data_IF_144942729397
#
_entry.id   IF_144942729397
#
_cell.length_a   1.000
_cell.length_b   1.000
_cell.length_c   1.000
_cell.angle_alpha   90.00
_cell.angle_beta   90.00
_cell.angle_gamma   90.00
#
_symmetry.space_group_name_H-M   'P 1'
#
loop_
_entity.id
_entity.type
_entity.pdbx_description
1 polymer ?
#
# COMPACT_ATOMS: atom_id res chain seq x y z
N UNK A 1 22.00 19.09 34.27
CA UNK A 1 20.48 18.88 33.02
C UNK A 1 19.29 18.90 34.25
N UNK A 2 18.55 19.86 33.93
CA UNK A 2 16.98 19.91 34.49
C UNK A 2 16.09 19.21 33.56
N UNK A 3 15.54 18.31 34.13
CA UNK A 3 14.56 17.49 33.49
C UNK A 3 13.17 18.35 33.31
N UNK A 4 13.15 19.34 33.57
CA UNK A 4 11.80 20.39 33.11
C UNK A 4 12.14 21.08 31.95
N UNK A 5 13.02 20.67 31.26
CA UNK A 5 13.03 21.42 29.71
C UNK A 5 12.22 20.51 28.99
N UNK A 6 11.75 20.96 27.82
CA UNK A 6 10.89 20.24 26.89
C UNK A 6 12.21 19.68 25.45
N UNK A 7 13.04 20.28 25.60
CA UNK A 7 14.61 20.11 25.14
C UNK A 7 14.97 19.16 25.07
N UNK A 8 14.82 18.40 26.46
CA UNK A 8 15.34 17.20 27.36
C UNK A 8 14.94 16.26 26.70
N UNK A 9 13.82 15.78 26.01
CA UNK A 9 13.44 14.83 25.73
C UNK A 9 13.13 14.93 24.05
N UNK A 10 13.51 13.50 23.14
CA UNK A 10 12.73 13.13 22.09
C UNK A 10 11.78 12.81 22.06
N UNK A 11 11.21 13.73 21.42
CA UNK A 11 9.82 13.36 20.35
C UNK A 11 9.25 11.79 20.10
N UNK A 12 8.48 10.69 20.92
CA UNK A 12 8.49 9.38 20.58
C UNK A 12 8.39 9.31 19.13
N UNK A 13 7.42 9.45 18.57
CA UNK A 13 7.25 9.08 17.33
C UNK A 13 7.91 9.84 15.99
N UNK A 14 8.89 10.40 15.99
CA UNK A 14 10.15 10.98 15.32
C UNK A 14 11.12 9.82 15.97
N UNK A 15 11.56 9.29 17.27
CA UNK A 15 12.46 8.75 17.51
C UNK A 15 12.33 7.09 16.93
N UNK A 16 10.81 6.68 16.67
CA UNK A 16 10.16 5.88 16.46
C UNK A 16 10.41 5.74 14.87
N UNK A 17 10.53 6.75 14.31
CA UNK A 17 10.48 6.94 13.04
C UNK A 17 11.80 6.61 12.48
N UNK A 18 13.08 7.15 13.53
CA UNK A 18 13.84 6.92 13.16
C UNK A 18 14.88 5.58 13.43
N UNK A 19 14.06 5.00 14.47
CA UNK A 19 14.20 3.33 14.48
C UNK A 19 13.87 2.75 13.08
N UNK A 20 12.87 2.96 12.31
CA UNK A 20 12.59 2.38 10.75
C UNK A 20 14.01 3.09 9.69
N UNK A 21 13.90 4.24 10.19
CA UNK A 21 15.20 4.19 8.98
C UNK A 21 16.40 3.92 9.09
N UNK A 22 16.78 3.47 10.41
CA UNK A 22 17.63 1.77 11.16
C UNK A 22 17.53 1.08 10.69
N UNK A 23 16.38 0.44 10.30
CA UNK A 23 16.13 -0.80 10.26
C UNK A 23 16.12 -0.88 8.26
N UNK A 24 15.85 0.18 7.73
CA UNK A 24 16.04 0.48 6.37
C UNK A 24 17.48 0.54 6.10
N UNK A 25 18.28 0.99 7.03
CA UNK A 25 19.91 1.57 6.74
C UNK A 25 20.44 -0.18 6.62
N UNK A 26 20.09 -1.36 6.95
CA UNK A 26 20.51 -2.91 6.89
C UNK A 26 20.16 -3.05 5.59
N UNK A 27 19.28 -2.80 4.70
CA UNK A 27 19.53 -2.68 2.98
C UNK A 27 20.32 -2.33 2.35
N UNK A 28 21.02 -1.49 2.94
CA UNK A 28 21.99 -0.81 2.24
C UNK A 28 23.47 -1.78 2.91
N UNK A 29 23.29 -2.44 3.27
CA UNK A 29 24.86 -2.78 4.17
C UNK A 29 25.34 -3.89 2.87
N UNK A 30 25.77 -4.00 2.21
CA UNK A 30 26.57 -4.52 1.21
C UNK A 30 27.35 -6.19 1.95
N UNK A 31 27.84 -5.94 3.58
CA UNK A 31 28.27 -7.32 3.62
C UNK A 31 26.78 -8.40 4.00
N UNK A 32 25.71 -7.44 4.24
CA UNK A 32 24.12 -8.54 3.95
C UNK A 32 24.03 -9.17 2.38
N UNK A 33 23.76 -10.87 2.96
CA UNK A 33 23.26 -11.19 1.46
C UNK A 33 21.89 -10.58 0.85
N UNK A 34 22.35 -10.69 -0.62
CA UNK A 34 21.10 -9.48 -0.90
C UNK A 34 19.38 -10.28 -1.09
N UNK A 35 18.96 -10.81 -0.88
CA UNK A 35 17.94 -11.25 -0.28
C UNK A 35 17.78 -10.92 0.78
N UNK A 36 18.53 -10.86 1.59
CA UNK A 36 18.29 -10.38 3.28
C UNK A 36 18.13 -9.28 3.37
N UNK A 37 19.07 -7.68 2.31
CA UNK A 37 19.30 -6.79 2.16
C UNK A 37 17.61 -6.12 1.86
N UNK A 38 16.81 -6.83 0.50
CA UNK A 38 15.67 -6.92 0.11
C UNK A 38 14.79 -7.27 1.24
N UNK A 39 14.97 -8.52 2.10
CA UNK A 39 13.59 -8.59 3.22
C UNK A 39 14.02 -7.06 4.22
N UNK A 40 15.04 -6.72 4.52
CA UNK A 40 14.87 -5.45 5.54
C UNK A 40 14.48 -4.21 4.86
N UNK A 41 14.14 -4.13 3.38
CA UNK A 41 13.76 -3.33 2.54
C UNK A 41 11.76 -3.40 2.51
N UNK A 42 11.79 -4.58 2.85
CA UNK A 42 10.09 -5.08 2.72
C UNK A 42 9.78 -4.91 4.18
N UNK A 43 10.13 -4.98 4.90
CA UNK A 43 10.13 -5.02 6.69
C UNK A 43 10.33 -2.87 7.09
N UNK A 44 11.00 -2.59 6.63
CA UNK A 44 11.25 -1.22 6.72
C UNK A 44 9.71 -0.77 6.13
N UNK A 45 9.45 -1.30 5.27
CA UNK A 45 8.06 -0.35 4.49
C UNK A 45 6.66 -1.10 5.64
N UNK A 46 6.91 -2.47 5.85
CA UNK A 46 5.85 -3.19 6.73
C UNK A 46 5.94 -2.39 7.55
N UNK A 47 6.45 -1.88 8.77
CA UNK A 47 7.24 -1.22 9.67
C UNK A 47 6.60 0.47 9.72
N UNK A 48 6.68 1.11 8.09
CA UNK A 48 5.99 2.46 7.99
C UNK A 48 4.59 2.07 7.88
N UNK A 49 3.94 1.15 7.34
CA UNK A 49 2.33 0.75 7.52
C UNK A 49 2.12 0.77 8.50
N UNK A 50 2.78 0.07 9.70
CA UNK A 50 2.04 -0.09 10.75
C UNK A 50 2.25 1.38 11.75
N UNK A 51 2.79 1.71 11.68
CA UNK A 51 3.20 3.38 12.17
C UNK A 51 1.89 4.31 11.66
N UNK A 52 1.88 4.36 10.39
CA UNK A 52 0.92 4.82 10.32
C UNK A 52 -0.89 4.15 10.53
N UNK A 53 -0.91 3.01 10.55
CA UNK A 53 -2.03 2.38 10.89
C UNK A 53 -2.37 3.21 12.66
N UNK A 54 -1.31 3.15 13.02
CA UNK A 54 -1.42 3.51 15.23
C UNK A 54 -1.21 4.49 15.19
N UNK A 55 -0.30 4.86 15.01
CA UNK A 55 0.67 6.24 15.56
C UNK A 55 0.04 7.71 14.96
N UNK A 56 -0.05 7.45 13.65
CA UNK A 56 -0.42 8.66 12.51
C UNK A 56 -1.73 9.03 13.01
N UNK A 57 -2.78 7.79 13.09
CA UNK A 57 -4.02 7.97 13.53
C UNK A 57 -4.52 8.17 14.43
N UNK A 58 -4.00 8.32 15.29
CA UNK A 58 -4.02 8.15 17.01
C UNK A 58 -3.42 10.10 16.90
N UNK A 59 -2.62 10.47 16.45
CA UNK A 59 -2.24 12.03 16.47
C UNK A 59 -3.32 12.25 15.26
N UNK A 60 -3.85 11.95 14.11
CA UNK A 60 -5.32 12.46 13.26
C UNK A 60 -6.28 12.59 14.56
N UNK A 61 -6.53 12.04 15.10
CA UNK A 61 -7.95 11.54 15.58
C UNK A 61 -7.52 12.99 16.83
N UNK A 62 -6.52 12.74 17.40
CA UNK A 62 -6.12 14.22 18.41
C UNK A 62 -6.53 15.75 18.12
N UNK A 63 -5.81 15.67 16.52
CA UNK A 63 -6.40 17.27 15.69
C UNK A 63 -7.53 16.79 15.22
N UNK A 64 -8.26 16.32 15.42
CA UNK A 64 -9.41 16.28 14.97
C UNK A 64 -10.39 16.49 15.86
N UNK A 65 -10.28 15.89 17.04
CA UNK A 65 -10.81 16.58 18.64
C UNK A 65 -10.42 17.87 19.15
N UNK A 66 -9.57 18.21 18.39
CA UNK A 66 -9.20 19.80 18.74
C UNK A 66 -8.18 19.63 20.14
N UNK A 67 -7.18 18.88 20.92
CA UNK A 67 -6.92 18.42 21.34
C UNK A 67 -5.43 19.40 21.58
N UNK A 68 -5.41 19.96 22.90
CA UNK A 68 -4.11 21.03 22.71
C UNK A 68 -3.13 19.79 24.14
N UNK A 69 -2.95 18.62 24.23
CA UNK A 69 -2.15 18.02 24.95
C UNK A 69 -1.07 17.90 23.84
N UNK A 70 -0.25 17.96 24.87
CA UNK A 70 1.23 17.56 24.37
C UNK A 70 2.29 17.30 24.93
N UNK A 71 3.10 15.98 24.27
CA UNK A 71 4.40 15.10 25.35
C UNK A 71 5.36 16.18 25.88
N UNK A 72 5.77 15.41 26.55
CA UNK A 72 7.04 15.80 27.13
C UNK A 72 8.13 16.96 26.89
N UNK A 73 8.20 16.70 25.23
CA UNK A 73 8.83 17.63 24.36
C UNK A 73 8.05 18.66 23.79
N UNK A 74 6.86 18.95 24.05
CA UNK A 74 6.46 19.87 23.37
C UNK A 74 5.53 20.47 22.55
N UNK A 75 5.84 19.02 21.71
CA UNK A 75 5.14 19.28 20.28
C UNK A 75 3.76 18.94 20.32
N UNK A 76 2.98 19.92 20.01
CA UNK A 76 1.54 19.23 19.42
C UNK A 76 1.22 18.56 19.15
N UNK A 77 0.11 17.90 18.41
CA UNK A 77 -0.13 16.61 17.32
C UNK A 77 0.05 17.33 16.02
N UNK A 78 -0.42 18.23 16.02
CA UNK A 78 -0.15 19.05 14.25
C UNK A 78 1.05 19.19 14.20
N UNK A 79 1.91 19.52 15.04
CA UNK A 79 3.50 19.95 14.70
C UNK A 79 4.24 18.65 14.76
N UNK A 80 3.67 17.65 15.32
CA UNK A 80 4.13 16.06 14.92
C UNK A 80 3.94 15.77 13.53
N UNK A 81 2.72 16.09 13.39
CA UNK A 81 2.19 15.51 12.04
C UNK A 81 2.74 16.01 10.70
N UNK A 82 3.50 17.39 10.83
CA UNK A 82 3.73 17.91 10.07
C UNK A 82 4.99 17.27 10.07
N UNK A 83 6.11 17.10 11.09
CA UNK A 83 7.21 16.68 10.91
C UNK A 83 7.48 15.50 10.41
N UNK A 84 6.60 14.39 10.64
CA UNK A 84 6.61 13.01 10.20
C UNK A 84 6.49 12.74 8.90
N UNK A 85 5.22 13.98 8.73
CA UNK A 85 5.17 13.82 6.78
C UNK A 85 6.55 14.42 5.69
N UNK A 86 7.48 14.56 6.43
CA UNK A 86 8.30 15.24 5.42
C UNK A 86 9.60 13.69 5.91
N UNK A 87 9.48 13.13 7.27
CA UNK A 87 10.92 12.54 7.33
C UNK A 87 10.34 10.95 6.76
N UNK A 88 8.71 10.83 6.98
CA UNK A 88 8.40 9.54 6.30
C UNK A 88 8.49 9.36 4.81
N UNK A 89 8.26 11.08 4.15
CA UNK A 89 8.08 10.89 2.62
C UNK A 89 9.68 10.99 2.13
N UNK A 90 10.89 11.22 3.14
CA UNK A 90 12.20 10.95 3.04
C UNK A 90 12.49 9.40 2.74
N UNK A 91 12.01 8.76 3.95
CA UNK A 91 12.21 7.08 3.70
C UNK A 91 11.22 6.77 3.04
N UNK A 92 10.70 6.96 2.01
CA UNK A 92 9.33 6.53 1.53
C UNK A 92 10.21 6.61 -0.12
N UNK A 93 10.89 7.40 -0.71
CA UNK A 93 11.41 8.04 -1.09
C UNK A 93 13.11 7.58 -1.40
N UNK A 94 13.73 6.93 -0.14
CA UNK A 94 14.99 6.40 0.18
C UNK A 94 15.02 4.48 0.01
N UNK A 95 13.33 4.75 0.16
CA UNK A 95 13.15 2.69 0.01
C UNK A 95 12.59 2.82 -1.34
N UNK A 96 12.37 3.43 -2.31
CA UNK A 96 11.74 3.51 -3.52
C UNK A 96 13.18 3.22 -4.29
N UNK A 97 14.20 4.39 -4.36
CA UNK A 97 14.96 4.33 -5.23
C UNK A 97 15.92 3.26 -5.03
N UNK A 98 16.56 2.98 -3.50
CA UNK A 98 17.25 1.58 -3.31
C UNK A 98 16.46 0.80 -3.78
N UNK A 99 15.05 -0.04 -4.02
CA UNK A 99 14.88 -0.71 -4.91
C UNK A 99 15.07 -0.60 -6.25
N UNK A 100 14.83 0.32 -6.93
CA UNK A 100 15.03 0.56 -8.14
C UNK A 100 16.57 0.56 -8.75
N UNK A 101 17.09 1.24 -7.87
CA UNK A 101 18.99 1.81 -8.77
C UNK A 101 19.25 0.90 -8.44
N UNK A 102 19.65 0.22 -6.91
CA UNK A 102 20.02 -0.67 -6.29
C UNK A 102 20.03 -1.90 -6.21
N UNK A 103 18.74 -2.39 -6.12
CA UNK A 103 18.59 -4.07 -5.66
C UNK A 103 18.07 -4.78 -7.00
N UNK A 104 17.23 -3.83 -7.41
CA UNK A 104 16.62 -4.45 -8.39
C UNK A 104 17.22 -5.25 -9.55
N UNK A 105 18.56 -4.06 -10.21
CA UNK A 105 19.69 -4.54 -11.09
C UNK A 105 20.70 -5.47 -10.85
N UNK A 106 21.10 -5.69 -9.12
CA UNK A 106 21.84 -6.71 -8.64
C UNK A 106 20.91 -8.14 -8.67
N UNK A 107 19.66 -8.22 -8.55
CA UNK A 107 18.82 -9.05 -8.54
C UNK A 107 18.52 -9.63 -10.58
N UNK A 108 18.38 -8.95 -10.90
CA UNK A 108 18.51 -9.05 -12.33
C UNK A 108 20.15 -9.78 -13.13
N UNK A 109 20.87 -9.03 -12.41
CA UNK A 109 21.97 -10.00 -12.75
C UNK A 109 22.14 -11.38 -12.08
N UNK A 110 21.46 -11.48 -11.19
CA UNK A 110 21.86 -12.95 -10.83
C UNK A 110 20.24 -13.70 -11.24
N UNK A 111 19.76 -13.15 -12.45
CA UNK A 111 18.54 -14.03 -13.30
C UNK A 111 17.42 -14.19 -12.43
N UNK A 112 16.95 -12.91 -11.77
CA UNK A 112 15.97 -12.97 -11.01
C UNK A 112 15.01 -11.00 -11.46
N UNK A 113 13.91 -11.54 -12.14
CA UNK A 113 13.64 -9.98 -13.22
C UNK A 113 12.39 -9.92 -13.14
N UNK A 114 11.67 -8.35 -12.91
CA UNK A 114 10.67 -8.30 -12.52
C UNK A 114 9.72 -7.39 -13.84
N UNK A 115 9.56 -7.93 -14.91
CA UNK A 115 8.98 -7.42 -15.93
C UNK A 115 8.27 -6.71 -15.73
N UNK A 116 8.10 -5.10 -16.62
CA UNK A 116 7.31 -3.80 -16.23
C UNK A 116 6.38 -4.41 -17.97
N UNK A 117 5.30 -3.55 -18.30
CA UNK A 117 4.75 -4.20 -19.15
C UNK A 117 5.08 -3.73 -20.57
N UNK A 118 6.15 -2.74 -20.59
CA UNK A 118 6.77 -2.49 -22.10
C UNK A 118 8.09 -4.08 -22.07
N UNK A 119 7.79 -4.84 -21.16
CA UNK A 119 8.37 -6.17 -21.88
C UNK A 119 8.38 -7.21 -21.85
N UNK A 120 6.53 -6.94 -22.24
CA UNK A 120 5.68 -8.36 -22.18
C UNK A 120 5.74 -8.55 -23.64
N UNK A 121 6.36 -10.05 -24.21
CA UNK A 121 6.37 -10.35 -25.50
C UNK A 121 4.88 -10.80 -25.74
N UNK A 122 4.65 -11.21 -27.01
CA UNK A 122 3.04 -11.75 -27.27
C UNK A 122 2.77 -12.84 -26.91
N UNK A 123 3.65 -13.29 -26.28
CA UNK A 123 3.64 -15.13 -25.98
C UNK A 123 3.32 -14.97 -24.71
N UNK A 124 4.41 -13.73 -23.51
CA UNK A 124 3.72 -13.47 -22.54
C UNK A 124 2.27 -13.06 -22.15
N UNK A 125 1.95 -11.82 -23.01
CA UNK A 125 0.84 -11.31 -23.14
C UNK A 125 -0.16 -12.42 -22.66
N UNK A 126 0.03 -13.38 -23.96
CA UNK A 126 -1.25 -14.39 -23.88
C UNK A 126 -1.34 -15.08 -22.91
N UNK A 127 -0.32 -15.90 -22.31
CA UNK A 127 -0.25 -16.49 -21.03
C UNK A 127 -0.76 -15.73 -19.62
N UNK A 128 -0.52 -14.42 -19.77
CA UNK A 128 -0.79 -13.75 -18.56
C UNK A 128 -2.36 -13.40 -18.84
N UNK A 129 -2.90 -13.08 -20.22
CA UNK A 129 -4.52 -13.04 -20.79
C UNK A 129 -5.14 -14.23 -19.89
N UNK A 130 -4.65 -15.52 -20.64
CA UNK A 130 -5.14 -16.86 -19.79
C UNK A 130 -5.28 -16.63 -18.68
N UNK A 131 -4.44 -16.39 -17.75
CA UNK A 131 -4.40 -16.53 -16.30
C UNK A 131 -5.27 -15.46 -15.58
N UNK A 132 -5.44 -14.39 -15.94
CA UNK A 132 -6.43 -13.49 -15.83
C UNK A 132 -7.47 -13.26 -16.25
N UNK A 133 -7.84 -14.51 -17.09
CA UNK A 133 -9.26 -14.75 -17.47
C UNK A 133 -9.70 -16.07 -16.72
N UNK A 134 -8.66 -16.69 -16.45
CA UNK A 134 -9.06 -18.30 -16.13
C UNK A 134 -9.63 -18.07 -14.07
N UNK A 135 -8.45 -17.70 -13.58
CA UNK A 135 -7.88 -17.55 -12.56
C UNK A 135 -8.46 -15.91 -11.33
N UNK A 136 -8.21 -14.70 -12.03
CA UNK A 136 -8.09 -13.58 -11.46
C UNK A 136 -9.22 -12.98 -12.28
N UNK A 137 -10.39 -12.58 -12.70
CA UNK A 137 -11.00 -12.04 -13.60
C UNK A 137 -12.43 -12.77 -12.32
N UNK A 138 -12.94 -14.49 -12.51
CA UNK A 138 -13.58 -14.77 -12.00
C UNK A 138 -13.92 -14.37 -9.83
N UNK A 139 -12.41 -13.64 -9.58
CA UNK A 139 -12.44 -13.50 -7.86
C UNK A 139 -12.69 -12.34 -7.88
N UNK A 140 -12.97 -11.00 -9.22
CA UNK A 140 -12.74 -9.90 -8.81
C UNK A 140 -14.54 -9.60 -8.91
N UNK A 141 -14.52 -8.16 -8.06
CA UNK A 141 -15.99 -7.14 -7.99
C UNK A 141 -15.80 -6.30 -8.61
N UNK A 142 -16.23 -6.06 -9.56
CA UNK A 142 -15.56 -4.43 -9.69
C UNK A 142 -16.91 -3.42 -9.01
N UNK A 143 -16.38 -2.53 -9.15
CA UNK A 143 -17.26 -1.72 -8.01
C UNK A 143 -17.64 0.13 -8.48
N UNK A 144 -18.49 0.08 -9.60
CA UNK A 144 -18.96 1.22 -10.29
C UNK A 144 -19.06 2.63 -9.36
N UNK A 145 -18.54 3.58 -9.15
CA UNK A 145 -19.08 4.99 -8.39
C UNK A 145 -20.15 5.40 -9.22
N UNK A 146 -20.73 5.65 -8.06
CA UNK A 146 -22.05 7.11 -9.29
C UNK A 146 -22.17 7.63 -7.73
N UNK A 147 -22.66 9.46 -8.21
CA UNK A 147 -23.04 10.20 -7.64
C UNK A 147 -24.28 10.22 -6.13
N UNK A 148 -24.68 8.85 -6.31
CA UNK A 148 -26.17 8.94 -5.58
C UNK A 148 -25.35 7.56 -4.03
N UNK A 149 -24.65 7.13 -4.25
CA UNK A 149 -24.06 6.45 -2.97
C UNK A 149 -22.66 6.86 -2.95
N UNK A 150 -22.24 6.21 -1.64
CA UNK A 150 -21.23 6.99 -0.80
C UNK A 150 -20.00 6.09 -1.68
N UNK A 151 -18.93 6.60 -1.65
CA UNK A 151 -17.70 5.57 -2.18
C UNK A 151 -17.52 4.90 -1.48
N UNK A 152 -16.71 3.26 -2.16
CA UNK A 152 -16.93 2.43 -1.33
C UNK A 152 -15.64 2.12 -0.20
N UNK A 153 -15.94 1.33 0.38
CA UNK A 153 -15.34 0.74 1.98
C UNK A 153 -14.03 0.39 1.51
N UNK A 154 -12.73 1.14 0.70
CA UNK A 154 -11.98 0.07 0.16
C UNK A 154 -10.86 -0.82 1.44
N UNK A 155 -10.80 -1.75 1.40
CA UNK A 155 -9.78 -2.42 2.12
C UNK A 155 -8.47 -2.37 2.85
N UNK A 156 -8.46 -2.08 4.07
CA UNK A 156 -7.28 -1.58 4.27
C UNK A 156 -6.12 -2.80 4.09
N UNK A 157 -5.15 -1.95 3.69
CA UNK A 157 -3.51 -2.17 3.13
C UNK A 157 -3.92 -3.39 1.16
N UNK A 158 -4.76 -3.19 0.89
CA UNK A 158 -5.31 -4.20 -0.23
C UNK A 158 -5.05 -3.18 -1.26
N UNK A 159 -5.09 -3.79 -2.49
CA UNK A 159 -4.32 -3.02 -3.99
C UNK A 159 -5.60 -2.94 -4.31
N UNK A 160 -5.94 -1.65 -5.00
CA UNK A 160 -7.38 -1.28 -5.48
C UNK A 160 -6.94 -0.97 -6.87
N UNK A 161 -7.73 -0.93 -7.85
CA UNK A 161 -7.79 -0.04 -9.45
C UNK A 161 -8.32 0.81 -9.74
N UNK A 162 -8.44 1.60 -9.16
CA UNK A 162 -9.50 3.05 -10.17
C UNK A 162 -9.07 3.18 -11.88
N UNK A 163 -10.27 2.66 -12.27
CA UNK A 163 -10.11 2.86 -13.51
C UNK A 163 -11.38 3.95 -14.21
N UNK A 164 -10.77 4.53 -15.13
CA UNK A 164 -12.01 5.68 -15.88
C UNK A 164 -12.18 4.73 -16.58
N UNK A 165 -13.89 5.28 -17.12
CA UNK A 165 -14.54 4.39 -18.18
C UNK A 165 -14.86 6.04 -18.88
N UNK A 166 -15.10 5.74 -19.96
CA UNK A 166 -16.27 6.60 -21.12
C UNK A 166 -17.04 5.95 -22.05
N UNK A 167 -17.90 5.80 -22.79
CA UNK A 167 -18.61 5.20 -23.71
C UNK A 167 -20.15 4.98 -23.16
N UNK A 168 -21.20 5.03 -23.87
CA UNK A 168 -22.62 4.61 -23.54
C UNK A 168 -22.89 3.11 -23.13
N UNK A 169 -23.05 2.91 -21.50
CA UNK A 169 -23.63 2.16 -20.88
C UNK A 169 -25.55 1.87 -21.38
N UNK A 170 -25.99 0.53 -21.62
CA UNK A 170 -27.20 0.69 -21.51
C UNK A 170 -28.22 1.83 -21.61
N UNK A 171 -28.19 3.02 -20.65
CA UNK A 171 -28.52 3.44 -20.03
C UNK A 171 -28.01 4.90 -19.90
N UNK A 172 -27.08 5.05 -21.12
CA UNK A 172 -26.47 6.59 -22.09
C UNK A 172 -25.54 7.32 -20.67
N UNK A 173 -25.15 6.86 -19.95
CA UNK A 173 -23.77 7.35 -18.66
C UNK A 173 -22.72 7.70 -19.75
N UNK A 174 -22.05 8.95 -19.62
CA UNK A 174 -21.57 9.08 -21.04
C UNK A 174 -19.84 8.55 -20.18
N UNK A 175 -19.55 8.78 -18.59
CA UNK A 175 -18.27 8.59 -18.13
C UNK A 175 -18.87 8.34 -17.11
N UNK A 176 -17.39 7.57 -16.67
CA UNK A 176 -18.04 6.45 -15.09
C UNK A 176 -16.55 6.18 -14.14
N UNK A 177 -16.65 5.89 -12.90
CA UNK A 177 -15.67 5.51 -12.23
C UNK A 177 -15.58 4.59 -12.13
N UNK A 178 -14.48 3.35 -11.85
CA UNK A 178 -15.15 2.23 -11.41
C UNK A 178 -13.79 1.58 -9.98
N UNK A 179 -13.92 1.25 -9.36
CA UNK A 179 -13.23 0.59 -8.20
C UNK A 179 -12.80 -0.69 -7.94
N UNK A 180 -11.72 -1.48 -8.81
CA UNK A 180 -11.34 -2.78 -8.60
C UNK A 180 -11.05 -3.59 -7.69
N UNK A 181 -11.23 -4.04 -6.45
CA UNK A 181 -10.35 -4.75 -5.34
C UNK A 181 -9.68 -5.91 -5.89
N UNK A 182 -8.76 -6.10 -5.55
CA UNK A 182 -7.65 -7.54 -5.87
C UNK A 182 -7.58 -8.21 -4.81
N UNK A 183 -8.28 -8.92 -4.02
CA UNK A 183 -8.44 -9.33 -3.47
C UNK A 183 -6.71 -10.20 -2.59
N UNK A 184 -6.69 -10.32 -1.50
CA UNK A 184 -5.63 -10.65 -0.55
C UNK A 184 -4.92 -12.40 -1.33
N UNK A 185 -6.22 -12.87 -1.32
CA UNK A 185 -5.92 -14.75 -1.99
C UNK A 185 -5.41 -14.83 -3.05
N UNK A 186 -5.36 -13.49 -3.96
CA UNK A 186 -4.06 -13.83 -5.41
C UNK A 186 -2.82 -13.23 -5.04
N UNK A 187 -1.87 -13.46 -5.84
CA UNK A 187 -0.47 -13.68 -5.23
C UNK A 187 0.03 -12.00 -6.15
N UNK A 188 0.68 -11.27 -5.24
CA UNK A 188 0.79 -10.16 -6.03
C UNK A 188 2.08 -9.66 -7.28
N UNK A 189 2.83 -11.07 -6.81
CA UNK A 189 3.84 -11.82 -7.35
C UNK A 189 3.33 -12.94 -8.77
N UNK A 190 3.55 -13.04 -9.75
CA UNK A 190 3.38 -14.26 -10.20
C UNK A 190 4.59 -14.25 -11.27
N UNK A 191 4.37 -16.09 -11.19
CA UNK A 191 5.76 -16.12 -11.85
C UNK A 191 5.64 -16.72 -13.03
N UNK A 192 6.05 -16.27 -14.17
CA UNK A 192 6.33 -17.00 -15.32
C UNK A 192 6.91 -18.51 -15.25
N UNK A 193 6.09 -19.29 -16.24
CA UNK A 193 6.80 -20.59 -16.76
C UNK A 193 8.43 -20.36 -17.11
N UNK A 194 9.36 -21.55 -16.72
CA UNK A 194 10.53 -21.79 -17.25
C UNK A 194 10.82 -21.06 -19.48
N UNK A 195 9.39 -21.87 -19.39
CA UNK A 195 9.52 -21.81 -21.62
C UNK A 195 8.84 -20.63 -22.11
N UNK A 196 8.36 -19.30 -20.86
CA UNK A 196 8.11 -18.16 -20.75
C UNK A 196 9.04 -16.95 -21.30
N UNK A 197 10.33 -17.64 -19.30
CA UNK A 197 11.11 -16.72 -19.43
C UNK A 197 12.54 -16.53 -19.47
N UNK A 198 13.29 -15.29 -19.94
CA UNK A 198 14.73 -15.12 -20.46
C UNK A 198 15.31 -15.67 -19.22
N UNK A 199 15.29 -15.31 -17.98
CA UNK A 199 15.89 -15.70 -16.86
C UNK A 199 15.37 -16.51 -16.30
N UNK A 200 16.23 -17.04 -15.22
CA UNK A 200 15.98 -17.88 -14.32
C UNK A 200 14.69 -17.78 -13.65
N UNK A 201 14.20 -16.87 -13.16
CA UNK A 201 13.35 -16.49 -12.53
C UNK A 201 12.50 -14.69 -13.08
N UNK A 202 11.50 -14.85 -14.01
CA UNK A 202 10.87 -13.88 -14.05
C UNK A 202 9.58 -13.91 -13.42
N UNK A 203 8.87 -12.46 -13.01
CA UNK A 203 7.75 -12.36 -12.08
C UNK A 203 7.19 -11.01 -12.72
N UNK A 204 5.76 -11.04 -12.68
CA UNK A 204 4.76 -9.87 -12.94
C UNK A 204 4.51 -9.50 -11.78
N UNK A 205 3.73 -8.29 -11.72
CA UNK A 205 3.47 -7.60 -10.95
C UNK A 205 2.07 -7.56 -11.20
N UNK A 206 0.86 -8.22 -9.88
CA UNK A 206 -0.30 -8.30 -10.51
C UNK A 206 -1.02 -7.08 -10.60
N UNK A 207 -0.42 -5.97 -10.11
CA UNK A 207 -1.15 -4.28 -10.69
C UNK A 207 -1.07 -4.28 -11.98
N UNK A 208 0.39 -4.74 -12.34
CA UNK A 208 0.93 -4.55 -14.44
C UNK A 208 -0.68 -5.38 -14.50
N UNK A 209 -0.90 -6.76 -14.51
CA UNK A 209 -1.67 -7.14 -15.23
C UNK A 209 -3.09 -6.79 -15.25
N UNK A 210 -3.84 -6.52 -13.97
CA UNK A 210 -5.07 -5.77 -13.64
C UNK A 210 -4.70 -4.51 -14.37
N UNK A 211 -3.96 -3.81 -14.76
CA UNK A 211 -3.87 -2.91 -15.59
C UNK A 211 -3.81 -3.12 -17.19
N UNK A 212 -3.51 -3.48 -17.40
CA UNK A 212 -3.18 -4.39 -18.68
C UNK A 212 -4.38 -5.01 -19.57
N UNK A 213 -5.33 -5.37 -18.67
CA UNK A 213 -6.85 -6.23 -18.98
C UNK A 213 -7.97 -5.67 -18.42
N UNK A 214 -7.63 -4.46 -17.73
CA UNK A 214 -8.83 -3.92 -17.23
C UNK A 214 -10.15 -3.88 -18.28
N UNK A 215 -10.28 -3.45 -19.34
CA UNK A 215 -10.69 -3.55 -20.48
C UNK A 215 -12.10 -5.28 -20.47
N UNK A 216 -11.38 -5.85 -19.89
CA UNK A 216 -12.37 -6.95 -19.80
C UNK A 216 -12.97 -7.42 -18.53
N UNK A 217 -12.72 -6.67 -17.72
CA UNK A 217 -13.74 -6.17 -16.63
C UNK A 217 -14.88 -5.26 -17.45
N UNK A 218 -14.61 -4.49 -17.77
CA UNK A 218 -16.16 -3.84 -18.56
C UNK A 218 -16.35 -3.80 -19.87
N UNK A 219 -17.08 -4.79 -20.47
CA UNK A 219 -17.46 -5.53 -21.71
C UNK A 219 -17.83 -4.05 -22.09
N UNK A 220 -17.93 -3.57 -23.55
CA UNK A 220 -18.85 -2.39 -23.98
C UNK A 220 -18.33 -1.18 -23.44
N UNK A 221 -17.23 -0.75 -22.75
CA UNK A 221 -16.74 0.58 -22.49
C UNK A 221 -15.50 0.28 -23.03
N UNK A 222 -15.35 1.86 -22.74
CA UNK A 222 -13.73 2.25 -23.18
C UNK A 222 -13.16 2.45 -22.08
N UNK A 223 -11.66 1.93 -21.66
CA UNK A 223 -10.72 2.09 -20.69
C UNK A 223 -10.05 3.63 -21.19
N UNK A 224 -10.36 4.90 -20.20
CA UNK A 224 -9.75 6.28 -20.81
C UNK A 224 -8.03 5.88 -19.54
N UNK A 225 -8.13 4.73 -18.55
CA UNK A 225 -7.02 4.71 -17.66
C UNK A 225 -7.60 3.75 -16.50
N UNK A 226 -6.48 3.51 -15.72
CA UNK A 226 -6.28 2.15 -14.95
C UNK A 226 -5.21 2.52 -13.72
N UNK A 227 -5.07 3.03 -12.27
CA UNK A 227 -4.52 3.69 -11.21
C UNK A 227 -4.33 2.59 -10.50
N UNK A 228 -3.52 1.56 -10.03
CA UNK A 228 -3.48 1.19 -9.36
C UNK A 228 -3.40 1.77 -7.98
N UNK A 229 -4.21 1.33 -6.22
CA UNK A 229 -4.04 2.61 -5.25
C UNK A 229 -4.36 1.84 -4.59
N UNK A 230 -3.68 2.33 -3.03
CA UNK A 230 -3.74 1.65 -1.73
C UNK A 230 -3.90 2.22 -0.80
N UNK A 231 -4.65 2.19 0.23
CA UNK A 231 -5.03 2.92 1.13
C UNK A 231 -4.82 2.09 2.66
N UNK A 232 -4.27 3.13 3.59
CA UNK A 232 -3.58 2.85 4.19
C UNK A 232 -5.22 2.94 5.67
N UNK A 233 -5.19 2.23 6.60
CA UNK A 233 -6.40 2.99 7.47
C UNK A 233 -6.17 2.73 9.24
N UNK A 234 -6.52 3.16 10.01
CA UNK A 234 -6.30 3.26 11.33
C UNK A 234 -6.50 1.67 11.83
N UNK A 235 -6.02 1.04 12.66
CA UNK A 235 -6.18 -0.10 12.93
C UNK A 235 -6.37 -0.46 14.50
N UNK A 236 -6.38 0.45 15.12
CA UNK A 236 -6.22 0.71 16.49
C UNK A 236 -7.91 0.10 17.54
N UNK A 237 -7.95 -0.30 18.10
CA UNK A 237 -9.16 -1.04 18.98
C UNK A 237 -9.17 -0.19 19.79
N UNK A 238 -10.58 0.68 19.78
CA UNK A 238 -11.35 1.52 21.18
C UNK A 238 -11.93 0.88 21.91
N UNK A 239 -11.32 0.43 23.21
CA UNK A 239 -11.00 -0.50 24.13
C UNK A 239 -11.78 0.32 25.44
N UNK A 240 -13.28 0.31 25.31
CA UNK A 240 -13.79 1.23 26.85
C UNK A 240 -13.48 -0.16 28.11
N UNK A 241 -12.89 1.06 28.84
CA UNK A 241 -11.89 0.24 30.21
C UNK A 241 -13.02 -0.44 31.10
N UNK A 242 -14.46 -0.75 30.58
CA UNK A 242 -15.36 -1.42 31.64
C UNK A 242 -15.53 -2.61 30.87
N UNK A 243 -15.13 -3.07 29.51
CA UNK A 243 -15.60 -3.55 28.93
C UNK A 243 -14.65 -5.65 29.53
N UNK A 244 -15.45 -6.69 29.33
CA UNK A 244 -14.68 -7.73 29.27
C UNK A 244 -13.29 -8.12 27.92
N UNK A 245 -12.40 -7.89 28.17
CA UNK A 245 -11.20 -7.59 26.77
C UNK A 245 -11.22 -8.41 25.88
N UNK A 246 -11.54 -9.75 26.55
CA UNK A 246 -11.82 -10.42 25.35
C UNK A 246 -12.82 -10.57 24.31
N UNK A 247 -13.88 -10.18 25.28
CA UNK A 247 -15.26 -9.82 24.16
C UNK A 247 -15.11 -8.91 23.52
N UNK A 248 -14.36 -7.36 23.93
CA UNK A 248 -14.38 -6.20 23.30
C UNK A 248 -13.45 -6.33 21.34
N UNK A 249 -12.42 -7.45 22.21
CA UNK A 249 -11.60 -7.71 21.14
C UNK A 249 -11.86 -8.25 19.76
N UNK A 250 -12.89 -9.53 20.60
CA UNK A 250 -13.78 -10.32 19.67
C UNK A 250 -14.91 -9.30 18.75
N UNK A 251 -15.18 -8.54 19.29
CA UNK A 251 -16.37 -7.50 18.54
C UNK A 251 -15.71 -6.83 17.69
N UNK A 252 -14.81 -5.97 17.66
CA UNK A 252 -14.08 -5.04 17.19
C UNK A 252 -13.51 -5.80 16.08
N UNK A 253 -12.88 -7.10 16.33
CA UNK A 253 -11.68 -7.83 15.26
C UNK A 253 -12.28 -7.09 13.57
N UNK A 254 -13.42 -7.61 13.58
CA UNK A 254 -13.90 -7.72 11.67
C UNK A 254 -14.14 -5.74 11.26
N UNK A 255 -14.71 -5.22 12.30
CA UNK A 255 -14.09 -3.68 12.22
C UNK A 255 -13.10 -2.99 12.12
N UNK A 256 -11.59 -3.40 12.33
CA UNK A 256 -10.53 -3.27 12.30
C UNK A 256 -10.18 -3.06 10.42
N UNK A 257 -10.73 -3.99 10.03
CA UNK A 257 -10.33 -3.53 8.45
C UNK A 257 -10.90 -2.48 7.90
N UNK A 258 -12.07 -1.73 8.56
CA UNK A 258 -12.30 -0.44 8.05
C UNK A 258 -12.92 1.19 8.75
N UNK A 259 -11.62 0.81 9.74
CA UNK A 259 -11.06 2.29 10.58
C UNK A 259 -10.79 3.03 9.63
N UNK A 260 -10.92 4.27 10.27
CA UNK A 260 -10.75 5.81 9.31
C UNK A 260 -9.65 5.68 8.60
N UNK A 261 -9.67 6.14 7.55
CA UNK A 261 -8.66 6.42 6.53
C UNK A 261 -7.22 7.72 7.09
N UNK A 262 -5.67 6.88 6.83
CA UNK A 262 -4.68 7.47 7.25
C UNK A 262 -3.71 8.03 6.34
N UNK A 263 -3.40 7.07 5.34
CA UNK A 263 -2.45 7.22 4.41
C UNK A 263 -3.77 6.58 3.11
N UNK A 264 -3.42 7.74 1.71
CA UNK A 264 -3.08 7.19 0.39
C UNK A 264 -2.40 6.89 -0.17
N UNK A 265 -2.31 5.75 -1.21
CA UNK A 265 -1.30 5.75 -2.18
C UNK A 265 -1.51 5.00 -3.75
N UNK A 266 -0.61 6.31 -3.92
CA UNK A 266 -0.91 6.13 -6.04
C UNK A 266 0.44 5.63 -6.37
N UNK A 267 0.15 5.35 -8.04
CA UNK A 267 1.11 5.36 -8.43
C UNK A 267 1.91 6.48 -9.11
#
# INVERSE_FOLDING_TARGET
MTFDEPSAYLNRELSLLAFHRRVYLQALDPSQPLLERFRFLCIASSNLDEFFEVRVAGLQKQVDLGSKASGPDGLSAKAQLEAIAIEAHKLQNDIHDTMLDDLMPQLNARGVRLLRLSDWTPSIREHLRTIFLDEILPVLSPLRLDPAHPFPRVINKCLHVLVALSGDDAFGATRGLAVVPAPRSIPRLLRLPPALSENRFDFVYLASILRAFAGDLFPGMEIEGAWPFRVTRNSDLELHDDEDLLRAIMSELPARRFGDEVRLEVD
#
